data_IF_459480705197
#
_entry.id   IF_459480705197
#
_cell.length_a   1.000
_cell.length_b   1.000
_cell.length_c   1.000
_cell.angle_alpha   90.00
_cell.angle_beta   90.00
_cell.angle_gamma   90.00
#
_symmetry.space_group_name_H-M   'P 1'
#
loop_
_entity.id
_entity.type
_entity.pdbx_description
1 polymer ?
#
# COMPACT_ATOMS: atom_id res chain seq x y z
N UNK A 1 -33.81 -23.59 11.81
CA UNK A 1 -34.62 -23.21 12.34
C UNK A 1 -34.98 -22.10 11.75
N UNK A 2 -36.29 -21.87 10.70
CA UNK A 2 -36.36 -20.88 9.97
C UNK A 2 -37.78 -19.80 10.79
N UNK A 3 -37.33 -18.41 10.76
CA UNK A 3 -38.29 -17.50 11.26
C UNK A 3 -38.11 -16.31 10.41
N UNK A 4 -39.06 -16.62 9.14
CA UNK A 4 -39.78 -15.81 7.68
C UNK A 4 -41.00 -14.99 8.92
N UNK A 5 -40.73 -13.61 8.98
CA UNK A 5 -42.39 -12.83 9.20
C UNK A 5 -42.44 -12.31 8.39
N UNK A 6 -43.27 -12.22 7.17
CA UNK A 6 -44.37 -10.95 6.00
C UNK A 6 -44.83 -10.18 6.76
N UNK A 7 -44.71 -9.30 6.40
CA UNK A 7 -45.95 -7.90 7.17
C UNK A 7 -46.65 -7.66 5.31
N UNK A 8 -48.01 -8.06 5.65
CA UNK A 8 -48.31 -7.32 3.85
C UNK A 8 -48.58 -5.64 4.11
N UNK A 9 -48.53 -4.95 2.85
CA UNK A 9 -49.49 -3.86 2.63
C UNK A 9 -50.53 -3.39 3.08
N UNK A 10 -51.02 -2.21 3.44
CA UNK A 10 -52.56 -1.56 2.96
C UNK A 10 -51.90 -0.59 2.09
N UNK A 11 -52.39 -0.20 1.20
CA UNK A 11 -52.35 1.10 -0.02
C UNK A 11 -53.46 1.89 0.64
N UNK A 12 -53.48 2.86 1.00
CA UNK A 12 -54.31 4.31 0.68
C UNK A 12 -53.37 5.15 -0.41
N UNK A 13 -54.66 5.84 -1.78
CA UNK A 13 -54.08 6.06 -2.77
C UNK A 13 -54.26 8.09 -2.23
N UNK A 14 -53.42 8.41 -2.52
CA UNK A 14 -53.15 9.72 -2.34
C UNK A 14 -53.11 10.39 -3.33
N UNK A 15 -53.56 10.63 -4.40
CA UNK A 15 -52.88 11.60 -5.70
C UNK A 15 -52.93 13.19 -5.75
N UNK A 16 -52.14 13.82 -6.14
CA UNK A 16 -51.58 15.03 -6.99
C UNK A 16 -51.54 15.94 -5.85
N UNK A 17 -50.22 16.59 -6.65
CA UNK A 17 -49.51 17.90 -5.84
C UNK A 17 -47.81 17.23 -5.94
N UNK A 18 -47.22 16.73 -6.69
CA UNK A 18 -45.64 16.69 -6.86
C UNK A 18 -45.00 16.71 -8.20
N UNK A 19 -45.50 17.60 -9.28
CA UNK A 19 -44.79 17.25 -10.50
C UNK A 19 -44.01 18.70 -11.12
N UNK A 20 -43.71 20.03 -10.12
CA UNK A 20 -42.80 20.63 -10.94
C UNK A 20 -41.49 20.83 -9.44
N UNK A 21 -41.38 20.10 -8.91
CA UNK A 21 -39.81 19.73 -7.89
C UNK A 21 -38.61 18.93 -8.35
N UNK A 22 -39.36 17.64 -8.92
CA UNK A 22 -38.49 16.61 -9.47
C UNK A 22 -37.53 17.42 -10.78
N UNK A 23 -38.28 18.22 -11.39
CA UNK A 23 -37.42 18.55 -12.71
C UNK A 23 -36.23 19.61 -12.68
N UNK A 24 -36.50 20.45 -11.14
CA UNK A 24 -34.82 21.28 -11.04
C UNK A 24 -34.00 20.11 -10.10
N UNK A 25 -34.38 19.28 -9.63
CA UNK A 25 -33.24 18.36 -8.72
C UNK A 25 -32.29 17.85 -10.11
N UNK A 26 -33.37 16.91 -10.95
CA UNK A 26 -32.68 16.25 -11.94
C UNK A 26 -31.62 17.18 -13.01
N UNK A 27 -31.86 18.30 -13.18
CA UNK A 27 -31.21 19.67 -13.93
C UNK A 27 -30.09 19.27 -13.41
N UNK A 28 -30.00 20.08 -11.97
CA UNK A 28 -28.47 20.47 -11.11
C UNK A 28 -27.50 19.02 -10.81
N UNK A 29 -28.17 17.39 -10.79
CA UNK A 29 -27.41 16.87 -10.68
C UNK A 29 -26.38 16.22 -12.39
N UNK A 30 -27.29 16.39 -13.44
CA UNK A 30 -26.77 15.92 -14.26
C UNK A 30 -25.52 17.11 -14.86
N UNK A 31 -25.47 18.72 -14.26
CA UNK A 31 -25.09 19.56 -15.01
C UNK A 31 -23.35 19.55 -13.60
N UNK A 32 -23.46 18.45 -12.97
CA UNK A 32 -22.53 18.48 -12.05
C UNK A 32 -21.52 17.46 -12.40
N UNK A 33 -22.01 16.65 -13.09
CA UNK A 33 -21.60 15.20 -13.25
C UNK A 33 -20.46 15.29 -14.24
N UNK A 34 -20.70 16.22 -15.02
CA UNK A 34 -19.58 16.19 -16.28
C UNK A 34 -18.31 17.14 -15.95
N UNK A 35 -18.75 18.05 -14.98
CA UNK A 35 -17.68 18.85 -14.74
C UNK A 35 -17.14 18.03 -13.39
N UNK A 36 -16.97 17.03 -12.95
CA UNK A 36 -16.57 16.09 -12.26
C UNK A 36 -15.83 15.16 -12.92
N UNK A 37 -15.91 14.57 -14.30
CA UNK A 37 -15.52 13.29 -14.83
C UNK A 37 -14.44 14.27 -15.79
N UNK A 38 -14.59 15.32 -16.26
CA UNK A 38 -13.59 16.51 -16.88
C UNK A 38 -12.22 16.46 -16.09
N UNK A 39 -12.44 16.68 -14.40
CA UNK A 39 -11.06 17.22 -13.53
C UNK A 39 -10.78 15.60 -13.17
N UNK A 40 -11.27 14.71 -13.34
CA UNK A 40 -10.79 13.47 -13.33
C UNK A 40 -10.10 12.92 -14.23
N UNK A 41 -10.16 12.94 -15.21
CA UNK A 41 -9.29 12.41 -16.67
C UNK A 41 -8.63 13.77 -16.91
N UNK A 42 -8.44 15.15 -17.04
CA UNK A 42 -7.18 15.90 -16.99
C UNK A 42 -6.43 15.12 -16.08
N UNK A 43 -7.04 14.99 -14.88
CA UNK A 43 -5.73 14.81 -13.30
C UNK A 43 -5.38 13.37 -14.06
N UNK A 44 -5.84 12.38 -14.83
CA UNK A 44 -4.89 10.78 -15.17
C UNK A 44 -4.23 11.18 -16.51
N UNK A 45 -4.34 12.11 -17.58
CA UNK A 45 -3.60 12.53 -18.29
C UNK A 45 -2.39 12.81 -17.35
N UNK A 46 -2.47 13.95 -16.69
CA UNK A 46 -1.11 15.03 -16.31
C UNK A 46 -0.53 13.34 -15.50
N UNK A 47 -0.63 12.74 -14.34
CA UNK A 47 -0.34 11.36 -14.10
C UNK A 47 0.17 10.56 -15.30
N UNK A 48 -0.51 10.34 -16.11
CA UNK A 48 0.11 9.67 -16.92
C UNK A 48 1.24 10.31 -17.74
N UNK A 49 1.70 11.60 -18.07
CA UNK A 49 2.64 12.03 -18.34
C UNK A 49 3.88 12.02 -17.78
N UNK A 50 3.39 11.46 -16.31
CA UNK A 50 4.69 11.30 -15.26
C UNK A 50 5.77 9.81 -15.72
N UNK A 51 4.80 8.96 -16.13
CA UNK A 51 5.17 7.55 -17.00
C UNK A 51 5.22 7.05 -15.10
N UNK A 52 4.40 6.94 -14.81
CA UNK A 52 4.17 6.48 -13.10
C UNK A 52 4.78 4.97 -13.13
N UNK A 53 5.22 4.76 -11.58
CA UNK A 53 5.63 3.42 -10.92
C UNK A 53 4.81 3.76 -10.11
N UNK A 54 3.93 2.83 -9.69
CA UNK A 54 3.17 2.57 -8.67
C UNK A 54 3.92 0.87 -7.87
N UNK A 55 4.78 1.20 -6.75
CA UNK A 55 5.36 0.59 -6.27
C UNK A 55 4.81 -0.56 -5.05
N UNK A 56 3.60 -0.66 -4.82
CA UNK A 56 3.08 -1.17 -3.95
C UNK A 56 1.51 -1.61 -4.08
N UNK A 57 1.33 -2.69 -5.24
CA UNK A 57 -0.07 -2.58 -5.43
C UNK A 57 -0.06 -4.58 -5.40
N UNK A 58 -1.38 -5.75 -5.58
CA UNK A 58 -1.50 -6.48 -5.39
C UNK A 58 -2.51 -7.10 -6.38
N UNK A 59 -2.44 -7.37 -7.66
CA UNK A 59 -2.60 -8.22 -8.40
C UNK A 59 -2.87 -9.64 -8.20
N UNK A 60 -3.96 -10.17 -8.44
CA UNK A 60 -4.46 -11.87 -8.55
C UNK A 60 -4.78 -12.06 -9.98
N UNK A 61 -5.04 -11.05 -11.24
CA UNK A 61 -5.47 -12.12 -12.19
C UNK A 61 -5.41 -11.16 -13.16
N UNK A 62 -5.33 -11.34 -14.65
CA UNK A 62 -5.08 -10.53 -15.69
C UNK A 62 -6.95 -10.23 -16.52
N UNK A 63 -6.81 -8.75 -16.86
CA UNK A 63 -8.00 -8.82 -17.68
C UNK A 63 -7.41 -7.84 -18.67
N UNK A 64 -8.65 -7.70 -19.61
CA UNK A 64 -7.48 -7.01 -21.02
C UNK A 64 -8.30 -5.32 -21.08
N UNK A 65 -8.71 -4.99 -19.92
CA UNK A 65 -9.54 -3.80 -19.47
C UNK A 65 -8.33 -2.81 -18.72
N UNK A 66 -7.93 -4.27 -17.69
CA UNK A 66 -6.96 -3.91 -17.12
C UNK A 66 -5.89 -3.47 -17.67
N UNK A 67 -5.40 -4.66 -18.67
CA UNK A 67 -3.94 -3.82 -18.94
C UNK A 67 -4.70 -2.60 -19.80
N UNK A 68 -5.46 -2.33 -20.86
CA UNK A 68 -6.02 -1.50 -21.60
C UNK A 68 -5.65 0.06 -20.74
N UNK A 69 -6.19 -0.10 -19.07
CA UNK A 69 -5.61 0.90 -18.19
C UNK A 69 -3.97 1.22 -17.91
N UNK A 70 -3.27 0.17 -17.78
CA UNK A 70 -1.49 0.32 -17.51
C UNK A 70 -1.45 0.69 -18.90
N UNK A 71 -1.53 0.63 -19.83
CA UNK A 71 -1.30 1.18 -21.05
C UNK A 71 -1.71 2.31 -21.39
N UNK A 72 -2.92 2.93 -21.09
CA UNK A 72 -3.19 4.31 -21.38
C UNK A 72 -2.58 5.01 -20.58
N UNK A 73 -2.15 4.65 -19.08
CA UNK A 73 -1.81 5.25 -17.98
C UNK A 73 -0.14 5.45 -17.84
N UNK A 74 0.45 4.84 -18.85
CA UNK A 74 1.60 4.55 -18.48
C UNK A 74 2.12 3.93 -17.44
N UNK A 75 1.24 2.83 -17.34
CA UNK A 75 1.94 2.89 -15.45
C UNK A 75 2.89 1.54 -15.06
N UNK A 76 3.37 1.58 -14.55
CA UNK A 76 4.29 0.36 -14.11
C UNK A 76 4.17 -0.12 -12.93
N UNK A 77 3.94 -1.29 -12.44
CA UNK A 77 3.05 -1.85 -11.18
C UNK A 77 4.36 -2.34 -10.38
N UNK A 78 4.33 -2.28 -9.50
CA UNK A 78 4.99 -3.49 -8.18
C UNK A 78 4.12 -4.60 -7.80
N UNK A 79 3.83 -5.71 -8.52
CA UNK A 79 2.97 -6.55 -7.44
C UNK A 79 3.69 -7.24 -6.77
N UNK A 80 3.14 -7.19 -5.25
CA UNK A 80 3.90 -7.36 -4.19
C UNK A 80 2.86 -8.42 -3.45
N UNK A 81 4.34 -10.22 -3.17
CA UNK A 81 2.83 -11.23 -2.00
C UNK A 81 3.41 -10.70 -0.47
N UNK A 82 2.47 -11.22 -0.28
CA UNK A 82 2.35 -11.43 1.30
C UNK A 82 1.95 -12.85 1.48
N UNK A 83 2.82 -13.05 2.60
CA UNK A 83 2.16 -14.25 3.41
C UNK A 83 2.10 -13.90 4.87
N UNK A 84 0.19 -14.28 4.88
CA UNK A 84 -0.39 -14.21 6.07
C UNK A 84 -0.39 -15.74 6.96
N UNK A 85 -1.26 -15.48 7.76
CA UNK A 85 -1.63 -16.53 8.73
C UNK A 85 -2.45 -17.55 8.16
N UNK A 86 -3.68 -17.49 7.27
CA UNK A 86 -4.32 -18.29 6.10
C UNK A 86 -3.82 -19.17 5.48
N UNK A 87 -3.99 -20.63 6.31
CA UNK A 87 -3.27 -22.11 6.14
C UNK A 87 -3.05 -22.33 4.58
N UNK A 88 -4.22 -21.79 3.51
CA UNK A 88 -4.05 -21.40 2.02
C UNK A 88 -3.25 -21.13 1.71
N UNK A 89 -2.80 -20.10 2.16
CA UNK A 89 -2.10 -18.60 1.53
C UNK A 89 -0.27 -19.50 1.86
N UNK A 90 -0.14 -19.92 3.24
CA UNK A 90 1.43 -20.97 3.60
C UNK A 90 1.34 -21.92 2.45
N UNK A 91 0.29 -22.70 2.16
CA UNK A 91 0.53 -23.86 1.47
C UNK A 91 0.62 -23.78 -0.17
N UNK A 92 0.48 -22.20 -0.48
CA UNK A 92 0.12 -22.13 -1.81
C UNK A 92 1.24 -20.74 -2.59
N UNK A 93 2.40 -20.67 -1.41
CA UNK A 93 3.31 -19.48 -1.81
C UNK A 93 3.90 -20.05 -3.01
N UNK A 94 4.43 -21.09 -2.97
CA UNK A 94 4.98 -22.00 -4.86
C UNK A 94 4.00 -21.20 -6.02
N UNK A 95 2.85 -21.87 -5.70
CA UNK A 95 1.83 -21.51 -6.38
C UNK A 95 1.93 -19.82 -6.84
N UNK A 96 1.69 -18.69 -6.02
CA UNK A 96 1.13 -17.35 -5.50
C UNK A 96 2.76 -16.92 -6.57
N UNK A 97 3.79 -17.25 -6.87
CA UNK A 97 5.05 -16.94 -7.01
C UNK A 97 5.01 -17.35 -8.37
N UNK A 98 4.48 -18.78 -8.83
CA UNK A 98 4.34 -18.99 -10.16
C UNK A 98 3.50 -18.23 -11.00
N UNK A 99 2.08 -18.14 -10.53
CA UNK A 99 0.81 -17.24 -11.06
C UNK A 99 1.27 -15.43 -10.95
N UNK A 100 2.05 -15.30 -10.12
CA UNK A 100 2.48 -13.64 -10.36
C UNK A 100 3.80 -13.73 -11.25
N UNK A 101 4.29 -14.23 -11.58
CA UNK A 101 5.15 -14.20 -12.51
C UNK A 101 4.60 -14.73 -13.77
N UNK A 102 3.40 -15.50 -13.96
CA UNK A 102 3.04 -15.31 -15.51
C UNK A 102 2.15 -14.13 -15.45
N UNK A 103 1.66 -13.27 -14.58
CA UNK A 103 0.77 -12.78 -14.75
C UNK A 103 2.01 -11.34 -15.08
N UNK A 104 3.27 -10.92 -14.43
CA UNK A 104 4.26 -10.32 -14.99
C UNK A 104 4.63 -10.80 -16.89
N UNK A 105 4.72 -12.03 -16.71
CA UNK A 105 5.04 -12.11 -18.53
C UNK A 105 3.90 -11.49 -18.84
N UNK A 106 2.83 -12.18 -18.84
CA UNK A 106 1.84 -11.25 -19.45
C UNK A 106 1.74 -10.07 -19.78
N UNK A 107 1.87 -9.17 -19.07
CA UNK A 107 1.97 -7.40 -18.97
C UNK A 107 2.35 -6.75 -19.87
N UNK A 108 3.05 -7.10 -20.81
CA UNK A 108 3.89 -6.51 -22.05
C UNK A 108 5.06 -5.50 -20.75
N UNK A 109 5.59 -5.68 -19.72
CA UNK A 109 6.42 -4.68 -18.83
C UNK A 109 5.89 -4.00 -18.01
N UNK A 110 4.51 -3.89 -17.62
CA UNK A 110 3.66 -3.07 -17.26
C UNK A 110 3.67 -3.74 -15.86
N UNK A 111 4.12 -4.97 -15.02
CA UNK A 111 4.19 -5.50 -13.87
C UNK A 111 5.47 -6.10 -13.78
N UNK A 112 5.99 -5.98 -12.10
CA UNK A 112 7.19 -6.34 -11.98
C UNK A 112 7.03 -7.14 -10.23
N UNK A 113 7.79 -7.90 -9.74
CA UNK A 113 7.49 -8.60 -8.78
C UNK A 113 8.16 -8.43 -7.54
N UNK A 114 7.32 -8.55 -6.52
CA UNK A 114 7.81 -8.38 -4.62
C UNK A 114 7.81 -9.68 -4.31
N UNK A 115 8.39 -10.81 -4.62
CA UNK A 115 8.53 -11.66 -3.84
C UNK A 115 8.79 -11.57 -2.23
N UNK A 116 8.00 -13.07 -1.52
CA UNK A 116 8.40 -13.13 0.10
C UNK A 116 9.15 -14.39 0.02
N UNK A 117 9.03 -14.69 1.56
CA UNK A 117 9.29 -16.20 2.15
C UNK A 117 8.22 -16.42 3.29
N UNK A 118 8.68 -17.64 3.18
CA UNK A 118 7.45 -18.36 4.82
C UNK A 118 8.06 -18.11 6.13
N UNK A 119 7.38 -17.19 6.83
CA UNK A 119 8.27 -16.51 7.90
C UNK A 119 7.58 -17.56 8.93
N UNK A 120 6.65 -18.56 8.50
CA UNK A 120 6.15 -19.46 9.73
C UNK A 120 6.91 -20.71 10.09
N UNK A 121 7.78 -20.84 9.00
CA UNK A 121 8.84 -21.98 8.83
C UNK A 121 9.96 -21.23 9.85
N UNK A 122 9.42 -20.27 10.42
CA UNK A 122 11.16 -20.01 11.70
C UNK A 122 11.34 -21.04 11.86
N UNK A 123 11.02 -21.49 12.67
CA UNK A 123 11.34 -22.71 13.95
C UNK A 123 11.68 -24.10 13.12
N UNK A 124 11.86 -24.43 11.86
CA UNK A 124 12.91 -25.54 11.15
C UNK A 124 14.21 -25.10 10.81
N UNK A 125 14.71 -26.01 11.50
CA UNK A 125 16.49 -25.88 11.68
C UNK A 125 16.89 -25.25 10.44
N UNK A 126 16.38 -25.50 8.87
CA UNK A 126 16.57 -24.99 7.70
C UNK A 126 16.06 -23.54 7.35
N UNK A 127 15.35 -23.06 7.79
CA UNK A 127 14.09 -22.28 7.94
C UNK A 127 15.42 -21.04 6.78
N UNK A 128 16.39 -20.48 7.26
CA UNK A 128 16.96 -19.16 6.95
C UNK A 128 17.55 -19.98 5.02
N UNK A 129 18.17 -21.27 5.01
CA UNK A 129 18.77 -21.69 3.90
C UNK A 129 17.54 -22.13 2.93
N UNK A 130 16.52 -22.33 3.33
CA UNK A 130 15.33 -22.55 2.52
C UNK A 130 14.71 -21.33 1.93
N UNK A 131 14.66 -20.64 2.67
CA UNK A 131 14.24 -18.64 2.50
C UNK A 131 15.54 -18.26 1.37
N UNK A 132 16.63 -18.30 1.48
CA UNK A 132 17.27 -17.79 0.69
C UNK A 132 17.23 -18.77 -0.69
N UNK A 133 17.73 -19.80 -0.46
CA UNK A 133 17.64 -20.40 -1.86
C UNK A 133 15.84 -20.83 -2.64
N UNK A 134 14.97 -20.30 -1.72
CA UNK A 134 13.72 -19.47 -2.51
C UNK A 134 13.58 -18.38 -3.36
N UNK A 135 13.93 -17.14 -2.37
CA UNK A 135 14.51 -15.96 -2.77
C UNK A 135 15.63 -16.13 -4.28
N UNK A 136 16.68 -17.11 -3.89
CA UNK A 136 17.23 -17.10 -5.66
C UNK A 136 16.91 -16.97 -6.57
N UNK A 137 15.84 -18.11 -6.37
CA UNK A 137 14.93 -18.74 -7.28
C UNK A 137 13.60 -18.44 -8.28
N UNK A 138 13.30 -17.14 -7.41
CA UNK A 138 12.78 -15.84 -7.66
C UNK A 138 13.22 -14.71 -8.08
N UNK A 139 14.30 -14.41 -7.88
CA UNK A 139 15.65 -13.49 -8.18
C UNK A 139 15.87 -13.99 -9.99
N UNK A 140 16.44 -15.09 -9.64
CA UNK A 140 16.76 -15.89 -11.39
C UNK A 140 15.04 -15.89 -12.16
N UNK A 141 14.08 -15.88 -12.17
CA UNK A 141 12.97 -15.86 -12.52
C UNK A 141 12.35 -14.15 -12.99
N UNK A 142 13.01 -13.64 -12.65
CA UNK A 142 13.07 -11.78 -12.46
C UNK A 142 12.38 -11.34 -11.77
N UNK A 143 12.02 -11.84 -10.41
CA UNK A 143 11.66 -10.80 -8.96
C UNK A 143 12.63 -9.60 -8.76
N UNK A 144 12.18 -8.30 -8.29
CA UNK A 144 12.65 -7.09 -8.16
C UNK A 144 13.46 -6.78 -6.95
N UNK A 145 12.30 -7.45 -5.80
CA UNK A 145 12.30 -7.20 -4.69
C UNK A 145 12.34 -8.34 -3.70
N UNK A 146 12.13 -8.26 -2.34
CA UNK A 146 11.61 -9.32 -1.25
C UNK A 146 11.06 -8.34 -0.05
N UNK A 147 9.63 -8.60 0.13
CA UNK A 147 8.60 -8.22 1.26
C UNK A 147 8.67 -9.15 2.77
N UNK A 148 8.93 -8.50 3.44
CA UNK A 148 8.67 -8.93 4.79
C UNK A 148 7.39 -8.25 5.30
N UNK A 149 6.87 -8.79 5.78
CA UNK A 149 4.96 -8.51 6.47
C UNK A 149 5.04 -8.22 8.05
N UNK A 150 3.79 -7.40 8.70
CA UNK A 150 3.82 -7.46 9.94
C UNK A 150 3.78 -8.75 10.97
N UNK A 151 3.26 -9.88 10.37
CA UNK A 151 3.53 -11.00 10.95
C UNK A 151 4.91 -11.04 11.87
N UNK A 152 5.61 -10.43 11.01
CA UNK A 152 6.96 -10.82 11.80
C UNK A 152 6.97 -9.33 12.84
N UNK A 153 6.98 -9.60 14.38
CA UNK A 153 6.57 -8.86 15.09
C UNK A 153 5.31 -8.47 15.83
N UNK A 154 4.47 -8.72 14.97
CA UNK A 154 2.84 -8.66 15.44
C UNK A 154 1.69 -10.03 15.69
N UNK A 155 2.47 -11.28 15.19
CA UNK A 155 1.81 -12.09 15.09
C UNK A 155 3.00 -13.74 15.29
N UNK A 156 4.30 -14.04 14.47
CA UNK A 156 4.97 -15.11 14.90
C UNK A 156 5.76 -15.30 15.96
N UNK A 157 5.77 -16.23 16.59
CA UNK A 157 6.16 -16.50 17.48
C UNK A 157 7.65 -17.62 17.53
N UNK A 158 8.66 -17.38 18.30
CA UNK A 158 9.71 -18.70 18.74
C UNK A 158 9.10 -19.36 19.39
N UNK A 159 10.11 -20.58 19.61
CA UNK A 159 9.57 -21.73 20.06
C UNK A 159 9.43 -21.56 21.82
N UNK A 160 10.09 -20.36 22.48
CA UNK A 160 9.53 -19.76 23.35
C UNK A 160 8.68 -18.97 23.93
N UNK A 161 7.52 -18.79 22.66
CA UNK A 161 6.71 -18.15 23.18
C UNK A 161 7.05 -16.60 22.47
N UNK A 162 7.96 -16.44 22.46
CA UNK A 162 8.20 -14.95 22.05
C UNK A 162 8.38 -14.17 20.54
N UNK A 163 7.62 -13.01 20.77
CA UNK A 163 7.58 -12.72 18.64
C UNK A 163 8.84 -12.48 18.41
N UNK A 164 8.73 -12.94 16.95
CA UNK A 164 10.09 -12.84 16.00
C UNK A 164 9.93 -11.31 16.05
N UNK A 165 11.16 -10.94 15.88
CA UNK A 165 11.24 -9.41 15.61
C UNK A 165 12.21 -9.19 14.30
N UNK A 166 11.56 -8.09 13.34
CA UNK A 166 12.42 -7.85 12.10
C UNK A 166 14.30 -8.48 12.22
N UNK A 167 14.92 -7.94 13.41
CA UNK A 167 16.46 -7.91 13.67
C UNK A 167 16.94 -9.17 14.25
N UNK A 168 15.97 -10.49 14.40
CA UNK A 168 16.32 -11.77 15.29
C UNK A 168 17.09 -12.55 13.87
N UNK A 169 18.33 -12.88 14.20
CA UNK A 169 19.60 -13.37 13.85
C UNK A 169 19.46 -14.86 12.69
N UNK A 170 18.56 -15.05 12.74
CA UNK A 170 17.91 -15.77 11.43
C UNK A 170 17.16 -15.14 10.37
N UNK A 171 16.88 -14.06 10.32
CA UNK A 171 16.85 -12.93 9.47
C UNK A 171 18.21 -12.75 8.44
N UNK A 172 19.26 -12.28 9.27
CA UNK A 172 20.54 -11.64 8.93
C UNK A 172 21.26 -12.24 7.90
N UNK A 173 21.22 -13.49 7.50
CA UNK A 173 21.72 -14.26 6.35
C UNK A 173 21.56 -13.87 5.08
N UNK A 174 19.51 -13.84 5.33
CA UNK A 174 18.66 -13.40 4.23
C UNK A 174 18.89 -11.83 3.65
N UNK A 175 18.62 -10.98 4.84
CA UNK A 175 19.08 -9.17 4.10
C UNK A 175 20.67 -9.47 3.92
N UNK A 176 21.58 -10.12 3.70
CA UNK A 176 22.64 -10.28 2.97
C UNK A 176 22.93 -10.69 1.83
N UNK A 177 21.77 -11.78 1.84
CA UNK A 177 21.54 -12.36 0.38
C UNK A 177 20.98 -11.36 -0.25
N UNK A 178 20.22 -10.87 0.16
CA UNK A 178 19.03 -9.68 -0.83
C UNK A 178 20.53 -8.53 -1.53
N UNK A 179 20.92 -7.74 -0.42
CA UNK A 179 21.53 -6.84 -0.49
C UNK A 179 23.13 -7.25 -1.46
N UNK A 180 23.30 -8.56 -1.57
CA UNK A 180 24.38 -9.15 -2.70
C UNK A 180 23.94 -9.46 -3.71
N UNK A 181 22.81 -9.33 -4.19
CA UNK A 181 21.92 -9.92 -5.87
C UNK A 181 21.85 -8.13 -5.52
N UNK A 182 22.19 -7.13 -5.07
CA UNK A 182 21.60 -5.42 -5.49
C UNK A 182 20.32 -5.16 -5.41
N UNK A 183 18.95 -6.27 -4.88
CA UNK A 183 18.13 -5.81 -4.61
C UNK A 183 17.54 -5.66 -3.38
N UNK A 184 16.36 -5.30 -3.29
CA UNK A 184 15.23 -4.14 -2.13
C UNK A 184 14.43 -5.22 -1.21
N UNK A 185 14.97 -4.95 0.21
CA UNK A 185 13.84 -4.75 1.40
C UNK A 185 12.60 -4.32 0.91
N UNK A 186 11.22 -4.73 1.16
CA UNK A 186 10.26 -4.02 1.35
C UNK A 186 9.48 -4.15 2.32
N UNK A 187 9.69 -3.22 3.77
CA UNK A 187 9.28 -3.70 5.28
C UNK A 187 8.00 -3.21 5.83
N UNK A 188 6.93 -4.11 5.80
CA UNK A 188 5.56 -3.82 6.65
C UNK A 188 5.72 -4.30 7.74
N UNK A 189 6.29 -3.95 8.98
CA UNK A 189 6.56 -4.53 10.74
C UNK A 189 5.85 -3.97 11.23
N UNK A 190 4.99 -2.93 11.28
CA UNK A 190 4.53 -2.25 12.43
C UNK A 190 2.77 -1.80 11.51
N UNK A 191 1.86 -1.55 12.50
CA UNK A 191 0.30 -0.95 11.86
C UNK A 191 0.64 0.30 12.23
N UNK A 192 -0.52 1.13 11.83
CA UNK A 192 -0.84 2.46 12.43
C UNK A 192 -0.58 2.88 13.53
N UNK A 193 -0.65 4.17 14.50
CA UNK A 193 -0.53 4.39 16.09
C UNK A 193 -1.74 4.04 16.74
N UNK A 194 -3.15 3.93 15.84
CA UNK A 194 -4.54 3.60 16.59
C UNK A 194 -4.67 2.07 16.72
N UNK A 195 -3.54 1.57 15.86
CA UNK A 195 -3.81 -0.11 16.73
C UNK A 195 -3.18 -0.63 18.21
N UNK A 196 -2.32 0.41 18.59
CA UNK A 196 -2.12 0.33 19.75
C UNK A 196 -2.14 1.51 21.23
N UNK A 197 -3.46 2.33 20.20
CA UNK A 197 -3.96 3.12 20.98
C UNK A 197 -5.24 3.05 21.25
N UNK A 198 -6.38 3.97 22.33
CA UNK A 198 -7.78 4.04 22.60
C UNK A 198 -8.34 3.75 20.73
N UNK A 199 -9.44 3.09 20.91
CA UNK A 199 -10.80 3.48 20.03
C UNK A 199 -10.69 4.51 19.69
N UNK A 200 -10.33 5.10 18.49
CA UNK A 200 -10.38 6.17 17.37
C UNK A 200 -10.99 6.24 16.04
N UNK A 201 -12.56 6.29 16.06
CA UNK A 201 -13.27 6.53 15.08
C UNK A 201 -13.15 7.73 13.82
N UNK A 202 -12.18 8.40 14.11
CA UNK A 202 -11.24 9.81 13.32
C UNK A 202 -10.74 9.24 12.51
N UNK A 203 -9.58 7.96 12.80
CA UNK A 203 -8.62 7.88 12.24
C UNK A 203 -8.77 7.03 10.84
N UNK A 204 -7.75 7.26 10.00
CA UNK A 204 -7.97 6.72 8.62
C UNK A 204 -8.10 5.13 8.59
N UNK A 205 -7.37 4.62 9.18
CA UNK A 205 -7.45 3.29 9.19
C UNK A 205 -8.31 2.32 10.45
N UNK A 206 -9.23 3.52 10.76
CA UNK A 206 -10.21 2.73 11.74
C UNK A 206 -10.83 1.61 11.14
N UNK A 207 -11.64 1.86 9.90
CA UNK A 207 -12.40 1.01 9.34
C UNK A 207 -11.84 -0.32 9.12
N UNK A 208 -10.36 -0.62 8.87
CA UNK A 208 -9.64 -2.05 9.21
C UNK A 208 -9.39 -2.35 9.95
N UNK A 209 -9.39 -2.13 11.22
CA UNK A 209 -9.30 -2.17 12.40
C UNK A 209 -10.76 -3.01 12.94
N UNK A 210 -11.75 -2.55 12.38
CA UNK A 210 -13.20 -2.85 12.84
C UNK A 210 -13.26 -4.52 11.50
N UNK A 211 -12.43 -4.41 10.71
CA UNK A 211 -13.19 -5.54 10.14
C UNK A 211 -11.56 -6.70 10.48
N UNK A 212 -10.50 -5.72 10.79
CA UNK A 212 -9.32 -7.07 10.97
C UNK A 212 -8.83 -7.01 12.62
N UNK A 213 -10.02 -7.12 13.59
CA UNK A 213 -9.63 -7.23 15.29
C UNK A 213 -8.50 -8.05 15.73
N UNK A 214 -8.05 -8.77 14.75
CA UNK A 214 -6.70 -9.43 15.26
C UNK A 214 -5.38 -8.60 15.36
N UNK A 215 -5.71 -7.60 14.49
CA UNK A 215 -4.57 -6.36 14.25
C UNK A 215 -4.94 -5.54 15.01
N UNK A 216 -5.49 -5.23 16.05
CA UNK A 216 -6.07 -4.04 16.63
C UNK A 216 -5.51 -4.81 18.06
N UNK A 217 -4.45 -4.14 18.67
CA UNK A 217 -3.42 -4.13 19.69
C UNK A 217 -3.68 -3.67 21.00
N UNK A 218 -4.64 -2.77 20.65
CA UNK A 218 -5.15 -1.67 22.28
C UNK A 218 -5.78 -3.31 23.14
N UNK A 219 -4.94 -2.44 24.68
CA UNK A 219 -5.04 -3.85 25.63
C UNK A 219 -5.10 -4.82 25.56
N UNK A 220 -4.27 -5.49 24.92
CA UNK A 220 -3.53 -6.69 24.14
C UNK A 220 -1.89 -6.99 24.59
N UNK A 221 -2.16 -7.68 26.22
CA UNK A 221 -0.56 -7.26 26.71
C UNK A 221 0.31 -8.82 26.16
N UNK A 222 1.90 -8.42 26.32
CA UNK A 222 2.27 -9.20 25.40
C UNK A 222 2.68 -9.24 24.21
N UNK A 223 2.27 -7.95 23.40
CA UNK A 223 2.62 -7.81 22.26
C UNK A 223 3.65 -6.53 22.59
N UNK A 224 4.81 -6.79 21.26
CA UNK A 224 5.94 -5.95 21.40
C UNK A 224 5.19 -4.40 20.72
N UNK A 225 5.78 -3.58 21.31
CA UNK A 225 5.25 -2.12 21.40
C UNK A 225 5.66 -1.79 19.98
N UNK A 226 4.95 -1.01 18.79
CA UNK A 226 5.15 -0.08 18.05
C UNK A 226 6.82 0.25 17.93
N UNK A 227 6.94 0.93 18.93
CA UNK A 227 8.37 1.25 19.10
C UNK A 227 9.87 0.34 18.92
N UNK A 228 9.39 -0.77 19.32
CA UNK A 228 10.30 -2.30 20.12
C UNK A 228 10.03 -2.66 18.08
N UNK A 229 9.28 -2.52 17.55
CA UNK A 229 9.17 -3.28 16.02
C UNK A 229 10.27 -2.44 15.39
N UNK A 230 9.37 -0.99 15.42
CA UNK A 230 10.38 -0.05 14.58
C UNK A 230 12.19 -0.18 14.89
N UNK A 231 12.39 -0.02 16.47
CA UNK A 231 14.18 0.05 16.59
C UNK A 231 14.66 -1.32 16.30
N UNK A 232 13.87 -2.46 15.82
CA UNK A 232 14.27 -3.68 15.63
C UNK A 232 14.67 -3.67 13.56
N UNK A 233 13.70 -3.13 13.56
CA UNK A 233 13.66 -2.68 11.71
C UNK A 233 14.96 -1.66 11.61
N UNK A 234 15.02 -0.95 12.61
CA UNK A 234 16.39 0.43 12.40
C UNK A 234 17.54 -0.08 12.65
N UNK A 235 17.69 -1.48 13.61
CA UNK A 235 18.93 -2.44 13.69
C UNK A 235 19.33 -2.59 12.38
N UNK A 236 17.93 -3.29 11.73
CA UNK A 236 18.81 -4.16 10.42
C UNK A 236 19.05 -3.32 9.44
N UNK A 237 18.84 -1.90 9.55
CA UNK A 237 19.50 -0.56 8.58
C UNK A 237 20.71 -0.31 8.83
N UNK A 238 21.17 -0.39 10.29
CA UNK A 238 22.41 -0.25 11.11
C UNK A 238 23.28 -0.92 10.50
N UNK A 239 22.95 -2.67 10.58
CA UNK A 239 23.84 -3.15 10.56
C UNK A 239 24.25 -4.03 8.72
N UNK A 240 23.02 -3.40 8.24
CA UNK A 240 23.58 -3.70 6.64
C UNK A 240 23.46 -2.35 5.96
N UNK A 241 24.40 -1.65 5.64
CA UNK A 241 24.35 -0.42 5.06
C UNK A 241 24.15 -0.62 3.72
N UNK A 242 24.86 -1.72 3.49
CA UNK A 242 24.85 -2.25 2.00
C UNK A 242 23.40 -2.53 1.24
N UNK A 243 21.84 -2.84 2.42
CA UNK A 243 20.73 -3.08 1.71
C UNK A 243 19.67 -1.95 1.77
N UNK A 244 19.40 -1.81 0.18
CA UNK A 244 18.55 -0.91 0.43
C UNK A 244 17.37 -1.27 0.63
N UNK A 245 16.74 -0.50 2.04
CA UNK A 245 14.98 -0.86 2.28
C UNK A 245 14.57 0.21 1.87
N UNK A 246 12.87 -0.59 1.53
CA UNK A 246 11.50 0.65 1.60
C UNK A 246 10.93 0.36 2.57
N UNK A 247 10.93 1.36 3.63
CA UNK A 247 9.67 0.99 5.12
C UNK A 247 8.25 1.27 3.73
N UNK A 248 7.87 0.46 4.16
CA UNK A 248 6.29 0.43 3.29
C UNK A 248 5.16 0.70 4.23
N UNK A 249 3.85 1.56 3.84
CA UNK A 249 3.27 2.61 4.57
C UNK A 249 3.67 3.65 5.12
N UNK A 250 4.92 4.95 4.57
CA UNK A 250 5.46 5.50 5.05
C UNK A 250 6.30 5.10 6.01
N UNK A 251 6.87 3.82 6.36
CA UNK A 251 7.79 3.00 7.24
C UNK A 251 7.30 2.72 8.59
N UNK A 252 5.54 2.98 8.35
CA UNK A 252 4.08 2.61 9.77
C UNK A 252 4.66 3.98 10.55
N UNK A 253 5.07 5.27 10.23
CA UNK A 253 5.68 6.12 11.09
C UNK A 253 4.54 7.81 10.38
N UNK A 254 3.06 6.80 10.36
CA UNK A 254 2.40 7.71 9.37
C UNK A 254 1.61 9.31 9.81
N UNK A 255 1.54 9.30 11.26
CA UNK A 255 1.43 10.37 11.94
C UNK A 255 2.28 11.88 12.16
N UNK A 256 3.53 11.37 11.70
CA UNK A 256 4.71 12.08 11.98
C UNK A 256 5.60 12.55 10.75
N UNK A 257 5.83 13.00 10.14
CA UNK A 257 6.83 13.04 8.85
C UNK A 257 8.46 13.37 9.78
N UNK A 258 8.05 13.98 10.73
CA UNK A 258 9.52 14.03 11.36
C UNK A 258 9.87 13.01 11.66
N UNK A 259 9.27 11.80 11.90
CA UNK A 259 9.64 10.64 12.78
C UNK A 259 10.60 9.70 11.43
N UNK A 260 9.95 10.28 10.21
CA UNK A 260 10.46 9.67 8.62
C UNK A 260 11.51 10.17 8.42
N UNK A 261 11.69 11.59 8.55
CA UNK A 261 13.14 12.57 8.37
C UNK A 261 14.25 12.15 9.17
N UNK A 262 13.59 11.80 11.16
CA UNK A 262 15.11 11.26 11.83
C UNK A 262 15.76 10.30 11.16
N UNK A 263 15.25 9.13 10.33
CA UNK A 263 15.31 7.65 10.12
C UNK A 263 15.74 8.04 8.53
N UNK A 264 15.44 9.32 7.80
CA UNK A 264 16.31 9.12 6.46
C UNK A 264 17.70 10.23 6.46
N UNK A 265 17.50 11.14 7.75
CA UNK A 265 19.00 11.56 8.29
C UNK A 265 20.09 10.48 8.89
N UNK A 266 19.63 9.73 9.62
CA UNK A 266 20.49 8.84 9.94
C UNK A 266 20.59 7.47 9.09
N UNK A 267 20.08 7.03 7.89
CA UNK A 267 20.37 6.10 7.55
C UNK A 267 19.50 6.15 6.08
N UNK A 268 21.42 5.74 5.28
CA UNK A 268 21.49 6.76 4.30
C UNK A 268 20.65 4.95 2.95
N UNK A 269 20.61 4.37 3.62
CA UNK A 269 19.66 3.17 3.10
C UNK A 269 18.75 2.92 2.87
N UNK A 270 18.18 3.70 3.78
CA UNK A 270 15.92 3.55 3.93
C UNK A 270 15.30 4.78 2.81
N UNK A 271 14.14 4.16 2.33
CA UNK A 271 13.50 5.33 2.01
C UNK A 271 11.95 4.81 2.25
N UNK A 272 10.82 5.55 1.79
CA UNK A 272 9.90 4.66 2.25
C UNK A 272 8.65 5.04 0.98
N UNK A 273 7.29 4.01 1.24
CA UNK A 273 6.49 4.69 0.01
C UNK A 273 5.42 5.10 0.70
N UNK A 274 4.42 5.69 0.29
CA UNK A 274 3.15 6.04 0.53
C UNK A 274 1.82 5.47 0.40
N UNK A 275 2.14 4.30 0.24
CA UNK A 275 1.28 3.11 -0.30
C UNK A 275 0.10 3.27 1.20
N UNK A 276 -1.29 2.95 0.85
CA UNK A 276 -2.33 3.13 2.15
C UNK A 276 -2.07 4.35 3.50
N UNK A 277 -1.59 4.91 2.91
CA UNK A 277 -1.06 6.19 4.28
C UNK A 277 -1.14 7.82 3.57
N UNK A 278 -1.50 7.93 2.09
CA UNK A 278 -2.21 9.16 1.40
C UNK A 278 -2.22 10.01 2.76
N UNK A 279 -4.05 9.70 2.85
CA UNK A 279 -4.77 9.87 3.28
C UNK A 279 -4.14 10.47 4.99
N UNK A 280 -3.68 10.20 5.79
CA UNK A 280 -2.48 10.59 6.78
C UNK A 280 -1.70 11.91 6.50
N UNK A 281 -1.10 11.88 5.09
CA UNK A 281 -0.74 13.27 4.81
C UNK A 281 -1.15 13.91 4.01
N UNK A 282 -2.51 13.92 3.58
CA UNK A 282 -3.85 15.00 2.96
C UNK A 282 -4.36 15.53 4.56
N UNK A 283 -4.30 14.92 5.63
CA UNK A 283 -5.01 15.35 7.55
C UNK A 283 -3.83 16.29 8.00
N UNK A 284 -2.61 16.25 7.24
CA UNK A 284 -1.56 16.75 8.24
C UNK A 284 -1.88 18.32 7.68
N UNK A 285 -0.42 19.25 8.68
CA UNK A 285 -0.36 19.91 8.22
C UNK A 285 0.63 20.30 7.26
N UNK A 286 -0.40 21.36 5.76
CA UNK A 286 0.17 21.22 4.24
C UNK A 286 1.45 21.38 4.15
N UNK A 287 1.59 22.63 4.77
CA UNK A 287 3.30 23.50 4.64
C UNK A 287 4.48 22.54 5.55
N UNK A 288 3.81 21.46 6.34
CA UNK A 288 4.93 20.68 7.04
C UNK A 288 5.02 19.62 5.61
N UNK A 289 4.00 18.75 5.45
CA UNK A 289 4.42 17.45 4.60
C UNK A 289 4.96 17.98 3.03
N UNK A 290 4.59 19.34 2.63
CA UNK A 290 4.91 20.01 1.48
C UNK A 290 6.56 19.91 1.89
N UNK A 291 7.15 21.03 2.57
CA UNK A 291 8.59 21.07 2.60
C UNK A 291 9.21 19.18 3.29
N UNK A 292 8.18 18.44 4.06
CA UNK A 292 9.17 17.41 4.61
C UNK A 292 9.51 16.68 2.57
N UNK A 293 8.18 16.44 1.80
CA UNK A 293 8.46 15.69 0.03
C UNK A 293 9.54 16.51 -0.43
N UNK A 294 9.45 17.93 -0.27
CA UNK A 294 10.78 18.83 -1.08
C UNK A 294 12.14 18.16 -0.91
N UNK A 295 12.69 18.11 0.98
CA UNK A 295 13.29 17.97 1.50
C UNK A 295 13.91 16.81 1.32
N UNK A 296 13.32 15.98 1.25
CA UNK A 296 13.68 14.33 0.94
C UNK A 296 13.23 13.87 -0.30
N UNK A 297 13.01 14.47 -1.26
CA UNK A 297 12.44 13.88 -2.28
C UNK A 297 12.49 13.02 -3.38
N UNK A 298 13.94 12.33 -3.01
CA UNK A 298 14.37 11.64 -3.74
C UNK A 298 14.80 9.89 -2.57
N UNK A 299 13.61 10.26 -1.36
CA UNK A 299 13.72 9.12 -0.65
C UNK A 299 12.16 8.93 -0.35
N UNK A 300 11.17 9.17 -0.97
CA UNK A 300 9.68 9.15 -1.29
C UNK A 300 9.00 8.46 -2.35
N UNK A 301 8.70 7.22 -2.37
CA UNK A 301 8.38 6.58 -3.67
C UNK A 301 6.86 6.40 -3.77
N UNK A 302 5.74 6.41 -4.46
CA UNK A 302 4.51 6.66 -5.00
C UNK A 302 4.21 5.32 -4.91
N UNK A 303 3.22 4.72 -4.13
CA UNK A 303 3.10 3.32 -3.95
C UNK A 303 0.89 3.60 -3.50
N UNK A 304 0.67 3.05 -3.82
CA UNK A 304 -1.33 2.87 -3.29
C UNK A 304 -1.79 2.02 -2.30
N UNK A 305 -1.11 0.60 -2.46
CA UNK A 305 -1.70 -0.18 -1.70
C UNK A 305 -3.52 -1.34 -2.35
N UNK A 306 -3.00 -0.89 -3.92
CA UNK A 306 -4.95 -1.11 -4.42
C UNK A 306 -4.84 -2.66 -4.92
N UNK A 307 -6.01 -2.85 -4.41
CA UNK A 307 -5.76 -4.53 -5.24
C UNK A 307 -6.44 -4.87 -6.48
N UNK A 308 -6.25 -5.85 -6.69
CA UNK A 308 -7.25 -6.61 -8.07
C UNK A 308 -7.19 -8.03 -7.68
N UNK A 309 -8.29 -8.12 -7.01
CA UNK A 309 -8.57 -9.71 -6.24
C UNK A 309 -9.14 -10.81 -7.85
N UNK A 310 -9.10 -11.94 -7.67
CA UNK A 310 -8.79 -12.94 -8.35
C UNK A 310 -10.92 -12.82 -8.46
N UNK A 311 -10.95 -12.82 -7.39
CA UNK A 311 -13.17 -12.53 -7.63
C UNK A 311 -13.70 -10.91 -7.56
N UNK A 312 -12.75 -10.16 -7.65
CA UNK A 312 -13.42 -8.73 -8.01
C UNK A 312 -13.96 -8.42 -9.03
N UNK A 313 -15.13 -7.40 -8.99
CA UNK A 313 -15.45 -7.11 -9.96
C UNK A 313 -14.69 -5.98 -10.79
N UNK A 314 -14.09 -6.36 -11.73
CA UNK A 314 -12.72 -5.31 -12.64
C UNK A 314 -13.79 -3.77 -13.00
N UNK A 315 -14.34 -3.37 -13.15
CA UNK A 315 -15.07 -2.32 -13.85
C UNK A 315 -15.19 -1.73 -12.50
N UNK A 316 -15.57 -1.98 -11.04
CA UNK A 316 -15.58 -1.27 -9.93
C UNK A 316 -14.07 -1.36 -9.32
N UNK A 317 -13.29 -1.89 -9.45
CA UNK A 317 -12.09 -1.80 -9.21
C UNK A 317 -11.26 -0.88 -9.62
N UNK A 318 -11.42 -1.07 -11.07
CA UNK A 318 -10.31 0.10 -12.36
C UNK A 318 -11.27 1.51 -12.14
N UNK A 319 -12.56 1.57 -11.97
CA UNK A 319 -12.82 2.97 -10.93
C UNK A 319 -12.30 3.47 -9.85
N UNK A 320 -12.24 2.73 -8.78
CA UNK A 320 -11.31 2.87 -7.58
C UNK A 320 -9.90 3.33 -8.18
N UNK A 321 -9.45 2.43 -8.62
CA UNK A 321 -7.80 2.85 -9.24
C UNK A 321 -7.75 4.12 -9.68
N UNK A 322 -8.70 4.26 -11.20
CA UNK A 322 -8.57 5.45 -11.61
C UNK A 322 -8.90 6.68 -10.73
N UNK A 323 -10.02 7.01 -9.68
CA UNK A 323 -10.55 7.65 -8.86
C UNK A 323 -9.00 8.17 -7.55
N UNK A 324 -8.21 6.70 -7.18
CA UNK A 324 -6.92 7.18 -6.59
C UNK A 324 -6.54 7.89 -7.37
N UNK A 325 -5.90 7.53 -8.35
CA UNK A 325 -4.77 8.27 -9.02
C UNK A 325 -4.99 9.17 -8.96
N UNK A 326 -6.27 10.12 -9.59
CA UNK A 326 -6.76 11.45 -10.09
C UNK A 326 -6.76 12.08 -8.77
N UNK A 327 -7.42 11.50 -7.58
CA UNK A 327 -7.01 12.12 -5.89
C UNK A 327 -5.91 12.27 -5.81
N UNK A 328 -4.68 11.47 -5.76
CA UNK A 328 -3.25 11.65 -5.49
C UNK A 328 -2.80 12.68 -6.16
N UNK A 329 -2.76 12.30 -7.52
CA UNK A 329 -2.43 13.63 -8.26
C UNK A 329 -2.83 14.96 -8.20
N UNK A 330 -4.04 15.15 -7.33
CA UNK A 330 -4.70 16.23 -7.47
C UNK A 330 -3.84 17.31 -6.19
N UNK A 331 -3.91 16.36 -5.26
CA UNK A 331 -3.09 16.71 -3.41
C UNK A 331 -1.85 16.83 -3.99
N UNK A 332 -1.10 15.94 -4.55
CA UNK A 332 0.55 16.30 -4.84
C UNK A 332 0.84 17.12 -5.72
N UNK A 333 0.38 17.36 -6.88
CA UNK A 333 0.98 18.17 -7.80
C UNK A 333 -0.10 19.44 -8.25
N UNK A 334 -1.73 20.06 -7.55
CA UNK A 334 -1.80 21.10 -7.25
C UNK A 334 -2.37 21.52 -5.99
N UNK A 335 -2.12 23.43 -6.37
CA UNK A 335 -2.89 23.88 -4.97
C UNK A 335 -4.32 24.24 -4.68
N UNK A 336 -5.31 23.47 -5.58
CA UNK A 336 -6.52 23.22 -5.29
C UNK A 336 -7.17 22.29 -3.86
N UNK A 337 -7.70 22.92 -3.11
CA UNK A 337 -8.89 22.88 -2.18
C UNK A 337 -10.06 21.38 -2.73
N UNK A 338 -9.72 20.14 -1.79
CA UNK A 338 -10.78 19.90 -2.04
C UNK A 338 -11.31 18.95 -1.10
N UNK A 339 -13.03 18.16 -1.37
CA UNK A 339 -13.04 17.32 -0.02
C UNK A 339 -12.87 15.72 -0.20
N UNK A 340 -12.38 15.36 0.93
CA UNK A 340 -12.10 13.96 1.33
C UNK A 340 -12.39 13.35 2.32
N UNK A 341 -13.06 12.24 2.40
CA UNK A 341 -13.86 12.09 3.70
C UNK A 341 -14.21 13.23 5.08
N UNK A 342 -14.71 13.77 4.40
CA UNK A 342 -15.18 14.61 4.87
C UNK A 342 -14.88 15.80 5.92
N UNK A 343 -13.61 15.80 5.01
CA UNK A 343 -12.16 16.88 5.31
C UNK A 343 -12.13 17.56 4.25
N UNK A 344 -12.26 18.89 4.74
CA UNK A 344 -11.33 19.89 3.81
C UNK A 344 -10.00 20.04 3.72
N UNK A 345 -9.42 19.48 2.27
CA UNK A 345 -7.45 19.06 1.84
C UNK A 345 -7.21 20.17 0.98
N UNK A 346 -6.24 20.71 1.62
CA UNK A 346 -5.60 21.80 0.55
C UNK A 346 -4.14 20.77 -0.56
N UNK A 347 -4.15 21.21 -1.31
CA UNK A 347 -3.02 20.13 -2.38
C UNK A 347 -1.65 20.67 -2.34
N UNK A 348 -0.95 20.11 -2.37
CA UNK A 348 0.50 20.49 -2.18
C UNK A 348 1.78 21.10 -3.42
N UNK A 349 1.32 21.26 -4.22
CA UNK A 349 1.61 22.12 -5.31
C UNK A 349 2.66 21.69 -5.41
N UNK A 350 3.54 20.30 -5.49
CA UNK A 350 4.88 20.19 -5.79
C UNK A 350 5.62 20.55 -6.95
N UNK A 351 6.72 20.76 -6.96
CA UNK A 351 7.79 21.19 -8.21
C UNK A 351 7.42 20.11 -9.26
N UNK A 352 7.41 20.68 -10.37
CA UNK A 352 7.08 18.89 -11.38
C UNK A 352 8.34 18.09 -11.20
N UNK A 353 9.99 18.75 -10.77
CA UNK A 353 11.30 17.91 -10.57
C UNK A 353 10.97 16.96 -9.50
N UNK A 354 9.71 17.22 -8.58
CA UNK A 354 9.76 16.70 -7.59
C UNK A 354 9.00 15.32 -7.55
N UNK A 355 7.90 15.73 -8.39
CA UNK A 355 6.69 15.26 -8.97
C UNK A 355 7.63 13.79 -9.56
N UNK A 356 8.12 14.28 -10.37
CA UNK A 356 8.61 13.20 -11.36
C UNK A 356 9.72 12.41 -10.61
N UNK A 357 10.43 12.61 -9.51
CA UNK A 357 11.04 11.56 -8.61
C UNK A 357 9.91 10.96 -7.32
N UNK A 358 9.02 11.63 -6.87
CA UNK A 358 8.54 10.48 -6.49
C UNK A 358 7.48 9.94 -7.96
N UNK A 359 7.44 9.87 -8.52
CA UNK A 359 5.84 9.18 -9.27
C UNK A 359 6.63 8.19 -9.90
N UNK A 360 8.01 8.25 -10.35
CA UNK A 360 8.67 7.68 -11.59
C UNK A 360 10.15 7.50 -10.94
N UNK A 361 11.38 8.47 -11.03
CA UNK A 361 12.77 8.01 -10.73
C UNK A 361 13.51 7.48 -9.08
N UNK A 362 12.43 7.69 -8.15
CA UNK A 362 12.62 7.14 -7.04
C UNK A 362 12.88 5.20 -6.72
N UNK A 363 11.41 5.17 -8.17
CA UNK A 363 11.03 3.35 -8.06
C UNK A 363 12.08 2.53 -8.78
N UNK A 364 13.03 3.31 -10.01
CA UNK A 364 13.61 2.88 -10.71
C UNK A 364 15.64 2.79 -9.95
N UNK A 365 15.47 3.71 -9.06
CA UNK A 365 16.43 3.68 -8.07
C UNK A 365 17.06 2.99 -6.93
N UNK A 366 15.45 2.85 -6.28
CA UNK A 366 15.38 2.24 -4.51
C UNK A 366 14.77 0.90 -5.22
N UNK A 367 14.38 0.45 -6.13
CA UNK A 367 14.03 -0.69 -6.51
C UNK A 367 14.76 -1.22 -8.09
N UNK A 368 15.83 -1.50 -8.24
CA UNK A 368 16.66 -1.78 -9.58
C UNK A 368 16.22 -3.45 -10.20
N UNK A 369 15.68 -3.03 -11.18
CA UNK A 369 14.85 -3.90 -12.26
C UNK A 369 13.55 -3.68 -12.21
N UNK A 370 12.65 -2.31 -11.66
CA UNK A 370 11.64 -1.55 -12.38
C UNK A 370 11.44 -0.91 -13.39
#
# INVERSE_FOLDING_TARGET
>A
MSYRKSLRLRTLSVACIVLDTCVLFHSLVAAAQPQAQIGRDQALEAFAAMQPIDVHVHVFKTDPTFQALLERLHLTLQDILVMDDTLSYRKQLESQVTDALALVRSSHGHLALCTTFDPYKFADPSFTADAIKQIDRDFAQGAVAVKIWKNIGMEIKNPDGKFILPDDPKFAPIYKDIARHGKTLMTHVAEPDVAWGPPDPTDPSWSYYQENPQWFLYNKPGFPSKRQILEARDHVLAENPDLRMVGVHLGSMEKNVDDIAARFDRYPNFAVDMAARMEYLMIAPTAKVRSFLIKYQDRVLYGTDLDLLATANVEESLDEWQSTYARDWKFLATGQTFEFAGKKVQGLELPAPVLQKIFRTNALHWIPGL
#
